data_IF_213730715343
#
_entry.id   IF_213730715343
#
_cell.length_a   1.000
_cell.length_b   1.000
_cell.length_c   1.000
_cell.angle_alpha   90.00
_cell.angle_beta   90.00
_cell.angle_gamma   90.00
#
_symmetry.space_group_name_H-M   'P 1'
#
loop_
_entity.id
_entity.type
_entity.pdbx_description
1 polymer ?
#
# COMPACT_ATOMS: atom_id res chain seq x y z
N UNK A 1 -8.42 -5.68 12.58
CA UNK A 1 -8.57 -5.75 11.35
C UNK A 1 -9.83 -4.67 11.00
N UNK A 2 -10.98 -4.52 11.73
CA UNK A 2 -11.82 -3.78 11.85
C UNK A 2 -11.34 -2.47 12.69
N UNK A 3 -10.71 -2.01 13.34
CA UNK A 3 -10.53 -0.44 14.31
C UNK A 3 -9.55 0.34 12.57
N UNK A 4 -8.86 -0.42 11.84
CA UNK A 4 -7.89 0.12 11.15
C UNK A 4 -9.13 0.77 9.97
N UNK A 5 -10.02 -0.21 10.05
CA UNK A 5 -11.25 0.67 9.10
C UNK A 5 -11.70 1.51 9.08
N UNK A 6 -12.22 1.82 10.45
CA UNK A 6 -13.00 2.40 11.49
C UNK A 6 -12.02 3.71 11.44
N UNK A 7 -10.98 3.51 12.22
CA UNK A 7 -10.03 4.84 12.17
C UNK A 7 -9.99 5.18 10.60
N UNK A 8 -9.64 4.23 9.43
CA UNK A 8 -9.59 5.35 8.26
C UNK A 8 -11.15 5.89 7.73
N UNK A 9 -11.92 5.43 8.01
CA UNK A 9 -13.86 5.84 7.32
C UNK A 9 -13.75 7.23 8.37
N UNK A 10 -13.18 7.25 9.48
CA UNK A 10 -13.72 8.23 10.72
C UNK A 10 -12.22 9.26 10.22
N UNK A 11 -11.16 9.10 9.88
CA UNK A 11 -10.37 9.95 9.60
C UNK A 11 -10.70 10.85 8.44
N UNK A 12 -11.19 10.06 7.15
CA UNK A 12 -12.32 10.38 6.30
C UNK A 12 -12.70 11.61 6.10
N UNK A 13 -13.83 11.09 7.16
CA UNK A 13 -15.15 11.88 7.32
C UNK A 13 -14.64 13.25 8.19
N UNK A 14 -13.47 12.99 8.99
CA UNK A 14 -13.62 14.06 9.68
C UNK A 14 -12.26 15.66 8.38
N UNK A 15 -11.52 14.65 8.11
CA UNK A 15 -10.80 15.46 6.54
C UNK A 15 -12.22 16.48 5.77
N UNK A 16 -12.85 15.96 5.63
CA UNK A 16 -14.32 16.02 4.58
C UNK A 16 -14.96 17.22 5.45
N UNK A 17 -14.82 17.42 6.66
CA UNK A 17 -15.67 18.26 7.55
C UNK A 17 -14.79 19.85 7.43
N UNK A 18 -13.49 19.14 8.05
CA UNK A 18 -12.62 20.35 8.02
C UNK A 18 -11.94 21.16 6.73
N UNK A 19 -12.71 20.50 5.40
CA UNK A 19 -12.35 20.99 3.99
C UNK A 19 -13.95 21.91 3.69
N UNK A 20 -14.64 20.84 4.10
CA UNK A 20 -15.83 21.97 4.05
C UNK A 20 -16.21 23.22 4.64
N UNK A 21 -15.20 23.39 6.29
CA UNK A 21 -15.19 24.40 7.23
C UNK A 21 -14.65 25.14 6.46
N UNK A 22 -13.08 25.18 6.34
CA UNK A 22 -12.27 25.78 5.20
C UNK A 22 -12.79 25.95 3.80
N UNK A 23 -13.94 25.56 3.70
CA UNK A 23 -14.38 26.26 1.80
C UNK A 23 -13.63 25.37 1.11
N UNK A 24 -12.43 25.00 1.40
CA UNK A 24 -11.72 23.98 0.05
C UNK A 24 -12.97 22.70 -0.37
N UNK A 25 -12.78 22.72 -1.57
CA UNK A 25 -13.88 21.65 -2.13
C UNK A 25 -12.27 21.01 -2.60
N UNK A 26 -12.82 20.06 -2.90
CA UNK A 26 -11.87 18.39 -3.41
C UNK A 26 -11.23 19.23 -4.82
N UNK A 27 -11.71 19.59 -5.48
CA UNK A 27 -10.62 20.59 -6.88
C UNK A 27 -9.54 21.30 -6.54
N UNK A 28 -10.09 21.95 -5.28
CA UNK A 28 -8.55 23.47 -4.84
C UNK A 28 -7.40 22.31 -3.55
N UNK A 29 -7.39 20.86 -3.48
CA UNK A 29 -6.14 20.32 -2.93
C UNK A 29 -5.45 19.99 -4.57
N UNK A 30 -4.42 21.20 -4.24
CA UNK A 30 -3.13 21.62 -5.00
C UNK A 30 -2.26 19.99 -5.19
N UNK A 31 -2.24 19.23 -6.09
CA UNK A 31 -0.92 18.12 -5.67
C UNK A 31 0.32 19.14 -5.99
N UNK A 32 0.34 19.35 -4.83
CA UNK A 32 2.58 19.94 -4.78
C UNK A 32 3.61 18.96 -5.55
N UNK A 33 4.90 19.98 -5.79
CA UNK A 33 6.13 19.01 -6.12
C UNK A 33 6.10 17.83 -4.63
N UNK A 34 5.79 17.94 -3.64
CA UNK A 34 6.14 17.51 -2.03
C UNK A 34 5.25 16.01 -2.03
N UNK A 35 3.78 16.31 -2.62
CA UNK A 35 3.24 15.06 -1.91
C UNK A 35 3.30 13.84 -2.83
N UNK A 36 3.59 13.73 -4.15
CA UNK A 36 4.39 12.50 -4.44
C UNK A 36 5.27 12.25 -4.37
N UNK A 37 6.57 12.51 -3.28
CA UNK A 37 7.54 12.40 -2.84
C UNK A 37 7.03 11.86 -1.86
N UNK A 38 6.21 12.48 -0.68
CA UNK A 38 5.93 11.79 0.21
C UNK A 38 5.33 10.25 -0.10
N UNK A 39 4.30 10.55 -0.99
CA UNK A 39 3.62 9.08 -1.07
C UNK A 39 4.95 7.87 -1.42
N UNK A 40 6.23 8.39 -2.17
CA UNK A 40 6.78 7.40 -3.10
C UNK A 40 7.47 7.32 -1.76
N UNK A 41 7.79 8.04 -1.07
CA UNK A 41 8.98 7.61 0.14
C UNK A 41 8.36 6.28 1.24
N UNK A 42 6.78 6.42 0.85
CA UNK A 42 5.76 5.52 1.70
C UNK A 42 6.05 4.74 0.93
N UNK A 43 5.54 4.33 -0.45
CA UNK A 43 5.82 3.35 -1.46
C UNK A 43 7.05 2.30 -1.34
N UNK A 44 8.72 3.15 -0.89
CA UNK A 44 10.01 2.49 -0.32
C UNK A 44 10.10 1.82 0.88
N UNK A 45 8.96 2.64 1.28
CA UNK A 45 9.07 2.01 3.36
C UNK A 45 8.00 0.61 2.90
N UNK A 46 7.03 1.18 2.37
CA UNK A 46 6.76 -0.71 1.81
C UNK A 46 6.79 -1.16 1.21
N UNK A 47 8.04 -1.36 0.20
CA UNK A 47 8.93 -2.20 -0.52
C UNK A 47 9.86 -2.81 0.51
N UNK A 48 10.40 -1.81 1.50
CA UNK A 48 11.50 -2.43 2.51
C UNK A 48 10.88 -3.86 3.66
N UNK A 49 9.64 -3.44 4.13
CA UNK A 49 8.62 -4.39 4.42
C UNK A 49 8.35 -5.43 4.17
N UNK A 50 8.36 -5.23 2.58
CA UNK A 50 7.91 -6.54 1.49
C UNK A 50 9.21 -7.77 1.26
N UNK A 51 10.47 -6.92 1.61
CA UNK A 51 11.34 -7.22 1.38
C UNK A 51 12.04 -8.38 2.98
N UNK A 52 11.76 -7.58 4.20
CA UNK A 52 12.02 -7.89 4.94
C UNK A 52 10.88 -9.06 5.53
N UNK A 53 9.50 -8.75 5.30
CA UNK A 53 8.54 -10.17 5.24
C UNK A 53 9.50 -11.10 4.63
N UNK A 54 9.72 -11.05 3.55
CA UNK A 54 10.03 -12.11 2.24
C UNK A 54 10.94 -12.94 3.09
N UNK A 55 12.12 -13.14 3.85
CA UNK A 55 13.18 -13.30 4.59
C UNK A 55 13.39 -13.32 6.67
N UNK A 56 11.51 -13.11 6.80
CA UNK A 56 11.65 -13.39 7.93
C UNK A 56 10.77 -14.67 8.91
N UNK A 57 11.74 -15.27 9.92
CA UNK A 57 10.93 -16.54 10.35
C UNK A 57 9.37 -15.69 11.16
N UNK A 58 8.35 -16.88 11.64
CA UNK A 58 7.81 -16.63 11.99
C UNK A 58 7.54 -15.70 13.24
N UNK A 59 6.91 -14.40 13.10
CA UNK A 59 7.02 -13.94 14.26
C UNK A 59 5.66 -13.00 13.88
N UNK A 60 4.98 -12.34 15.06
CA UNK A 60 3.98 -11.42 15.34
C UNK A 60 3.75 -10.03 14.65
N UNK A 61 4.84 -9.86 13.84
CA UNK A 61 4.58 -8.06 13.82
C UNK A 61 5.26 -7.81 12.23
N UNK A 62 5.60 -8.67 11.70
CA UNK A 62 5.91 -8.86 10.16
C UNK A 62 5.22 -10.00 9.48
N UNK A 63 4.98 -9.63 8.02
CA UNK A 63 4.56 -10.92 7.33
C UNK A 63 3.10 -10.84 7.32
N UNK A 64 2.84 -11.65 5.99
CA UNK A 64 1.45 -12.72 5.39
C UNK A 64 1.07 -12.99 6.50
N UNK A 65 0.24 -12.70 7.31
CA UNK A 65 -0.57 -13.69 8.00
C UNK A 65 -1.74 -13.99 8.22
N UNK A 66 -2.12 -15.00 7.67
CA UNK A 66 -3.17 -16.00 7.74
C UNK A 66 -3.13 -17.00 9.13
N UNK A 67 -4.30 -18.32 9.22
CA UNK A 67 -4.35 -18.93 9.93
C UNK A 67 -3.71 -19.88 9.37
N UNK A 68 -3.20 -20.10 8.29
CA UNK A 68 -2.79 -21.14 6.96
C UNK A 68 -1.13 -20.89 7.46
N UNK A 69 -0.83 -19.51 7.35
CA UNK A 69 0.29 -19.20 7.40
C UNK A 69 1.00 -19.95 8.99
N UNK A 70 0.21 -19.72 10.45
CA UNK A 70 0.95 -20.08 11.27
C UNK A 70 0.61 -21.75 11.82
N UNK A 71 0.35 -22.30 11.09
CA UNK A 71 0.53 -23.59 10.98
C UNK A 71 1.82 -24.23 10.75
N UNK A 72 2.01 -23.91 10.24
CA UNK A 72 3.38 -24.09 9.59
C UNK A 72 3.81 -23.44 8.88
N UNK A 73 5.38 -23.82 9.65
CA UNK A 73 6.28 -22.84 9.53
C UNK A 73 7.63 -23.08 7.22
N UNK A 74 7.12 -23.55 6.98
CA UNK A 74 7.38 -24.34 5.55
C UNK A 74 6.32 -23.32 4.90
N UNK A 75 5.14 -23.30 4.89
CA UNK A 75 3.96 -22.45 4.54
C UNK A 75 4.34 -20.79 4.57
N UNK A 76 5.04 -20.72 5.58
CA UNK A 76 4.89 -19.35 6.57
C UNK A 76 6.07 -19.25 5.58
N UNK A 77 7.34 -19.96 5.07
CA UNK A 77 8.67 -19.20 4.54
C UNK A 77 7.68 -19.22 2.98
N UNK A 78 7.51 -20.02 1.98
CA UNK A 78 7.05 -19.94 0.52
C UNK A 78 5.61 -18.98 0.60
N UNK A 79 5.32 -18.48 1.17
CA UNK A 79 3.81 -17.15 1.52
C UNK A 79 4.38 -16.18 1.45
N UNK A 80 5.73 -16.14 2.39
CA UNK A 80 6.37 -15.10 2.94
C UNK A 80 7.14 -14.26 1.70
N UNK A 81 7.81 -15.38 1.39
CA UNK A 81 8.83 -15.34 0.20
C UNK A 81 8.34 -14.13 -1.19
N UNK A 82 7.18 -15.10 -1.40
CA UNK A 82 6.70 -14.80 -2.58
C UNK A 82 5.55 -13.67 -2.51
N UNK A 83 4.84 -13.40 -1.38
CA UNK A 83 4.29 -12.06 -1.13
C UNK A 83 5.40 -10.88 -0.78
N UNK A 84 5.98 -11.21 0.00
CA UNK A 84 6.75 -10.18 0.38
C UNK A 84 7.77 -9.70 -1.11
N UNK A 85 8.11 -10.64 -1.43
CA UNK A 85 8.89 -9.66 -3.09
C UNK A 85 8.39 -9.41 -3.69
N UNK A 86 7.07 -9.86 -3.87
CA UNK A 86 5.81 -8.92 -5.05
C UNK A 86 5.56 -7.65 -4.36
N UNK A 87 5.30 -7.84 -2.97
CA UNK A 87 5.18 -6.38 -2.32
C UNK A 87 6.13 -5.25 -2.89
N UNK A 88 7.06 -5.74 -2.57
CA UNK A 88 8.49 -5.09 -2.88
C UNK A 88 8.87 -4.64 -4.28
N UNK A 89 8.95 -5.41 -5.28
CA UNK A 89 8.77 -5.05 -6.56
C UNK A 89 7.72 -4.14 -6.55
N UNK A 90 6.21 -3.78 -6.78
CA UNK A 90 5.14 -3.38 -7.00
C UNK A 90 5.12 -2.04 -6.11
N UNK A 91 5.60 -2.04 -5.12
CA UNK A 91 5.76 -0.81 -4.25
C UNK A 91 7.03 -0.05 -4.71
N UNK A 92 8.10 -0.50 -4.98
CA UNK A 92 9.46 0.06 -5.80
C UNK A 92 8.79 0.56 -6.97
N UNK A 93 8.22 0.31 -7.74
CA UNK A 93 8.01 0.24 -9.06
C UNK A 93 7.18 1.54 -8.95
N UNK A 94 6.26 1.87 -8.13
CA UNK A 94 4.73 2.81 -8.13
C UNK A 94 5.97 3.69 -7.36
N UNK A 95 6.68 3.77 -6.28
CA UNK A 95 7.81 4.89 -5.76
C UNK A 95 7.89 5.64 -6.84
N UNK A 96 9.11 4.61 -7.53
CA UNK A 96 9.58 5.65 -9.32
C UNK A 96 8.49 6.23 -9.91
N UNK A 97 7.57 5.87 -10.10
CA UNK A 97 6.27 6.06 -11.29
C UNK A 97 5.95 7.98 -10.09
N UNK A 98 5.67 7.84 -8.89
CA UNK A 98 5.95 9.10 -8.05
C UNK A 98 6.60 9.90 -7.98
N UNK A 99 7.98 9.55 -7.97
CA UNK A 99 8.71 9.96 -8.32
C UNK A 99 8.66 11.01 -9.54
N UNK A 100 8.79 10.41 -10.24
CA UNK A 100 8.61 10.92 -11.86
C UNK A 100 7.81 12.03 -12.30
N UNK A 101 6.64 11.93 -11.16
CA UNK A 101 5.55 13.08 -11.33
C UNK A 101 6.10 14.26 -10.92
N UNK A 102 7.19 14.57 -9.71
CA UNK A 102 7.77 15.75 -9.83
C UNK A 102 8.04 16.27 -10.88
N UNK A 103 8.90 15.80 -11.66
CA UNK A 103 9.08 16.53 -12.72
C UNK A 103 8.21 17.09 -13.87
N UNK A 104 6.86 16.67 -13.82
CA UNK A 104 5.70 17.25 -14.42
C UNK A 104 4.94 18.65 -14.41
N UNK A 105 4.20 19.18 -15.25
CA UNK A 105 3.38 20.15 -14.69
C UNK A 105 2.18 19.94 -14.13
N UNK A 106 1.64 20.69 -13.22
CA UNK A 106 1.24 20.67 -11.96
C UNK A 106 -0.43 20.06 -12.53
N UNK A 107 -0.44 20.60 -13.80
CA UNK A 107 -2.03 19.78 -14.15
C UNK A 107 -1.88 18.38 -14.89
N UNK A 108 -0.93 17.65 -15.34
CA UNK A 108 -0.51 16.61 -15.63
C UNK A 108 -0.33 15.77 -14.46
N UNK A 109 0.59 16.25 -13.62
CA UNK A 109 0.41 15.54 -12.29
C UNK A 109 -0.34 15.44 -10.99
N UNK A 110 -1.74 16.44 -11.36
CA UNK A 110 -2.83 16.20 -10.38
C UNK A 110 -3.48 15.34 -11.12
N UNK A 111 -3.79 15.48 -12.50
CA UNK A 111 -4.39 13.97 -13.35
C UNK A 111 -3.94 12.66 -12.98
N UNK A 112 -2.40 12.01 -12.88
CA UNK A 112 -1.88 10.86 -13.28
C UNK A 112 -2.02 11.03 -11.84
N UNK A 113 -1.57 11.06 -10.26
CA UNK A 113 -1.56 11.08 -9.09
C UNK A 113 -2.80 10.40 -8.93
N UNK A 114 -3.54 10.68 -9.18
CA UNK A 114 -5.30 10.34 -8.52
C UNK A 114 -5.11 8.63 -9.45
N UNK A 115 -4.95 8.90 -10.72
CA UNK A 115 -4.71 7.53 -11.18
C UNK A 115 -3.97 6.24 -10.91
N UNK A 116 -2.63 6.94 -10.25
CA UNK A 116 -1.65 6.28 -9.59
C UNK A 116 -1.47 5.51 -8.39
N UNK A 117 -2.44 6.22 -7.89
CA UNK A 117 -2.36 6.25 -6.17
C UNK A 117 -3.83 5.36 -6.43
N UNK A 118 -4.66 5.46 -6.86
CA UNK A 118 -5.61 4.16 -6.93
C UNK A 118 -5.53 2.78 -7.83
N UNK A 119 -4.28 3.10 -8.87
CA UNK A 119 -3.88 1.91 -8.85
C UNK A 119 -2.81 1.28 -8.14
N UNK A 120 -1.92 2.13 -7.39
CA UNK A 120 -1.21 1.37 -6.04
C UNK A 120 -2.15 0.78 -5.09
N UNK A 121 -3.43 1.22 -4.62
CA UNK A 121 -4.46 0.80 -3.81
C UNK A 121 -4.89 -0.98 -4.21
N UNK A 122 -4.87 -0.72 -5.82
CA UNK A 122 -6.12 -1.85 -6.07
C UNK A 122 -5.34 -3.30 -6.42
N UNK A 123 -3.50 -2.45 -6.37
CA UNK A 123 -2.67 -3.77 -6.83
C UNK A 123 -2.40 -4.68 -5.47
N UNK A 124 -2.58 -3.69 -4.29
CA UNK A 124 -2.03 -3.95 -2.88
C UNK A 124 -2.99 -4.71 -2.43
N UNK A 125 -4.50 -4.25 -3.09
CA UNK A 125 -5.51 -5.32 -2.72
C UNK A 125 -5.99 -6.80 -3.14
N UNK A 126 -5.13 -6.68 -4.38
CA UNK A 126 -5.26 -7.62 -5.13
C UNK A 126 -4.31 -8.61 -4.92
N UNK A 127 -3.10 -8.14 -4.42
CA UNK A 127 -1.59 -8.86 -3.79
C UNK A 127 -2.51 -9.61 -2.65
N UNK A 128 -3.29 -8.98 -1.56
CA UNK A 128 -3.28 -9.29 -0.52
C UNK A 128 -4.81 -10.55 -0.53
N UNK A 129 -5.42 -10.30 -1.28
CA UNK A 129 -6.32 -11.46 -1.40
C UNK A 129 -5.79 -12.69 -2.81
N UNK A 130 -4.82 -12.47 -3.43
CA UNK A 130 -3.89 -13.39 -3.94
C UNK A 130 -3.02 -14.21 -3.02
N UNK A 131 -2.23 -13.41 -2.01
CA UNK A 131 -1.78 -14.06 -0.78
C UNK A 131 -2.40 -14.53 0.00
N UNK A 132 -3.89 -14.45 0.74
CA UNK A 132 -4.41 -15.22 1.05
C UNK A 132 -5.21 -16.38 0.49
N UNK A 133 -5.25 -16.22 -0.63
CA UNK A 133 -5.58 -17.59 -1.57
C UNK A 133 -4.91 -18.53 -1.38
N UNK A 134 -3.34 -18.16 -2.21
CA UNK A 134 -2.00 -18.69 -2.26
C UNK A 134 -2.14 -19.75 -0.52
N UNK A 135 -1.51 -18.78 0.45
CA UNK A 135 -1.48 -19.42 1.59
C UNK A 135 -2.63 -20.92 2.01
N UNK A 136 -3.76 -20.53 1.79
CA UNK A 136 -4.61 -21.90 2.06
C UNK A 136 -4.32 -22.90 0.67
N UNK A 137 -3.91 -22.74 -0.29
CA UNK A 137 -3.47 -23.80 -1.29
C UNK A 137 -2.36 -24.59 -1.35
N UNK A 138 -1.28 -23.61 -0.19
CA UNK A 138 0.12 -24.27 -0.16
C UNK A 138 0.07 -25.22 1.07
N UNK A 139 -1.21 -25.06 2.17
CA UNK A 139 -1.43 -25.22 3.76
C UNK A 139 -2.67 -26.72 3.76
N UNK A 140 -3.08 -26.85 1.71
CA UNK A 140 -3.35 -27.96 1.87
C UNK A 140 -2.75 -29.27 1.74
#
# INVERSE_FOLDING_TARGET
MAYVLIASVWLWRYSEQVARDEGVTARDMEVGRTTPLLVAIGCFAVAVAGVLSAFSTPNPWLGFRVSATFADPAVWHQVNLKAGLTLAVLSGVFGFMFLGLRSMTEGERKRLFSGLFIGWLIAIILMAVGGTLFAYSVAR
#
